data_IF_950781725166
#
_entry.id   IF_950781725166
#
_cell.length_a   1.000
_cell.length_b   1.000
_cell.length_c   1.000
_cell.angle_alpha   90.00
_cell.angle_beta   90.00
_cell.angle_gamma   90.00
#
_symmetry.space_group_name_H-M   'P 1'
#
loop_
_entity.id
_entity.type
_entity.pdbx_description
1 polymer ?
#
# COMPACT_ATOMS: atom_id res chain seq x y z
N UNK A 1 -4.38 30.52 60.22
CA UNK A 1 -5.66 30.80 60.47
C UNK A 1 -6.31 30.92 59.31
N UNK A 2 -6.06 30.18 57.62
CA UNK A 2 -7.21 28.97 57.60
C UNK A 2 -7.95 29.59 56.42
N UNK A 3 -7.20 29.26 55.35
CA UNK A 3 -7.59 28.76 54.14
C UNK A 3 -6.73 28.21 53.30
N UNK A 4 -7.31 27.04 53.93
CA UNK A 4 -6.92 25.75 53.29
C UNK A 4 -8.83 24.59 52.81
N UNK A 5 -9.64 25.70 52.36
CA UNK A 5 -10.70 25.63 51.57
C UNK A 5 -10.92 24.34 51.03
N UNK A 6 -10.61 23.21 50.53
CA UNK A 6 -11.22 22.35 49.93
C UNK A 6 -11.97 21.96 48.68
N UNK A 7 -10.52 21.99 47.61
CA UNK A 7 -10.60 21.85 46.39
C UNK A 7 -11.81 20.46 46.24
N UNK A 8 -13.05 20.58 45.81
CA UNK A 8 -13.42 19.72 45.76
C UNK A 8 -13.28 18.71 44.51
N UNK A 9 -13.77 17.64 45.29
CA UNK A 9 -13.36 16.57 43.80
C UNK A 9 -13.77 16.67 42.59
N UNK A 10 -14.68 17.84 42.27
CA UNK A 10 -14.97 18.05 41.04
C UNK A 10 -14.13 18.57 39.82
N UNK A 11 -13.47 19.42 40.60
CA UNK A 11 -12.06 20.44 40.22
C UNK A 11 -11.16 19.68 39.60
N UNK A 12 -10.40 18.58 40.38
CA UNK A 12 -9.62 17.66 39.58
C UNK A 12 -10.20 16.95 39.28
N UNK A 13 -11.55 16.54 38.83
CA UNK A 13 -11.66 15.61 37.69
C UNK A 13 -12.09 16.63 36.38
N UNK A 14 -12.63 17.62 36.55
CA UNK A 14 -12.27 18.51 35.61
C UNK A 14 -10.96 19.21 34.86
N UNK A 15 -10.03 19.16 36.00
CA UNK A 15 -8.33 18.81 35.27
C UNK A 15 -7.80 18.28 34.78
N UNK A 16 -7.99 16.84 35.34
CA UNK A 16 -7.79 15.66 34.48
C UNK A 16 -8.60 15.62 33.18
N UNK A 17 -9.69 16.02 33.15
CA UNK A 17 -10.48 15.53 32.01
C UNK A 17 -9.91 16.81 30.47
N UNK A 18 -9.52 17.57 31.21
CA UNK A 18 -9.00 18.43 30.21
C UNK A 18 -7.80 18.37 29.77
N UNK A 19 -6.82 17.85 30.65
CA UNK A 19 -5.15 17.32 30.34
C UNK A 19 -5.73 16.13 29.45
N UNK A 20 -6.38 15.24 29.85
CA UNK A 20 -6.89 14.10 28.79
C UNK A 20 -6.96 14.70 27.19
N UNK A 21 -7.95 14.95 27.65
CA UNK A 21 -8.40 15.94 26.14
C UNK A 21 -7.23 16.35 25.72
N UNK A 22 -6.28 17.30 26.12
CA UNK A 22 -5.40 17.98 25.92
C UNK A 22 -3.99 17.00 24.97
N UNK A 23 -3.97 15.53 25.52
CA UNK A 23 -3.45 14.32 25.03
C UNK A 23 -3.73 14.02 23.93
N UNK A 24 -4.78 13.62 23.79
CA UNK A 24 -5.58 12.42 22.64
C UNK A 24 -5.25 14.09 21.60
N UNK A 25 -5.46 15.16 21.44
CA UNK A 25 -5.59 16.17 20.56
C UNK A 25 -3.98 16.42 20.08
N UNK A 26 -3.18 16.26 20.97
CA UNK A 26 -1.46 16.07 20.70
C UNK A 26 -1.20 14.53 19.94
N UNK A 27 -1.74 13.18 20.39
CA UNK A 27 -1.62 12.30 19.82
C UNK A 27 -2.47 12.76 18.60
N UNK A 28 -3.28 12.95 18.47
CA UNK A 28 -3.74 12.64 17.08
C UNK A 28 -3.10 13.82 15.71
N UNK A 29 -2.77 14.96 16.39
CA UNK A 29 -2.01 16.11 15.79
C UNK A 29 -0.49 15.19 15.00
N UNK A 30 0.20 14.76 15.77
CA UNK A 30 1.25 13.67 15.83
C UNK A 30 0.92 12.49 14.74
N UNK A 31 0.22 11.42 15.06
CA UNK A 31 -0.13 10.42 13.97
C UNK A 31 -0.60 11.19 12.93
N UNK A 32 -1.83 12.45 12.49
CA UNK A 32 -1.43 13.19 11.31
C UNK A 32 -0.16 13.13 10.71
N UNK A 33 0.78 13.89 11.04
CA UNK A 33 2.13 14.07 10.54
C UNK A 33 2.81 12.84 10.30
N UNK A 34 2.78 11.76 11.26
CA UNK A 34 3.18 10.23 10.90
C UNK A 34 2.86 9.92 9.31
N UNK A 35 1.25 10.06 9.51
CA UNK A 35 0.44 9.89 8.71
C UNK A 35 1.00 10.25 7.09
N UNK A 36 1.21 11.37 6.86
CA UNK A 36 0.90 12.43 6.05
C UNK A 36 2.73 11.98 5.79
N UNK A 37 3.95 11.49 6.19
CA UNK A 37 5.04 11.61 6.15
C UNK A 37 5.20 9.98 5.67
N UNK A 38 4.54 8.96 5.76
CA UNK A 38 4.15 8.30 5.42
C UNK A 38 3.94 7.85 3.82
N UNK A 39 2.53 8.85 3.99
CA UNK A 39 1.91 9.05 2.49
C UNK A 39 2.52 9.68 1.77
N UNK A 40 3.00 10.72 1.74
CA UNK A 40 4.24 11.67 1.02
C UNK A 40 5.42 10.17 0.79
N UNK A 41 5.97 9.03 1.15
CA UNK A 41 6.82 8.64 0.92
C UNK A 41 6.62 7.14 0.10
N UNK A 42 5.20 7.19 0.53
CA UNK A 42 4.52 6.13 -0.51
C UNK A 42 4.33 6.59 -1.85
N UNK A 43 3.55 7.97 -1.96
CA UNK A 43 3.32 8.57 -3.26
C UNK A 43 4.30 8.80 -4.21
N UNK A 44 5.55 9.46 -3.49
CA UNK A 44 6.96 8.80 -4.34
C UNK A 44 7.19 7.78 -4.87
N UNK A 45 7.43 6.89 -4.10
CA UNK A 45 7.47 5.60 -4.57
C UNK A 45 6.59 4.84 -5.70
N UNK A 46 5.30 5.62 -5.50
CA UNK A 46 4.21 5.37 -6.35
C UNK A 46 4.27 6.08 -7.67
N UNK A 47 4.91 6.96 -7.78
CA UNK A 47 5.04 7.96 -8.84
C UNK A 47 5.75 7.46 -9.65
N UNK A 48 7.49 7.34 -9.52
CA UNK A 48 8.39 6.61 -9.79
C UNK A 48 8.28 5.37 -10.46
N UNK A 49 7.18 4.52 -9.89
CA UNK A 49 6.83 2.90 -10.68
C UNK A 49 6.30 3.30 -11.21
N UNK A 50 4.98 4.49 -11.22
CA UNK A 50 3.85 4.57 -12.31
C UNK A 50 4.36 4.89 -13.46
N UNK A 51 5.12 5.88 -13.51
CA UNK A 51 6.18 6.49 -14.22
C UNK A 51 6.90 5.54 -15.45
N UNK A 52 7.75 4.54 -14.19
CA UNK A 52 8.79 3.80 -14.80
C UNK A 52 7.69 2.59 -15.62
N UNK A 53 6.50 2.39 -14.84
CA UNK A 53 5.61 1.18 -15.79
C UNK A 53 5.36 1.68 -17.32
N UNK A 54 4.74 3.18 -17.62
CA UNK A 54 4.81 3.74 -18.62
C UNK A 54 5.75 4.20 -19.44
N UNK A 55 6.77 4.37 -19.23
CA UNK A 55 8.04 4.21 -20.28
C UNK A 55 8.55 2.69 -20.44
N UNK A 56 8.64 1.81 -19.55
CA UNK A 56 8.76 0.55 -20.27
C UNK A 56 7.52 -0.31 -21.10
N UNK A 57 6.44 0.27 -21.10
CA UNK A 57 5.39 -0.15 -21.39
C UNK A 57 5.59 0.30 -23.42
N UNK A 58 5.91 1.54 -23.15
CA UNK A 58 5.80 2.53 -24.46
C UNK A 58 7.47 1.73 -25.02
N UNK A 59 8.70 1.63 -24.41
CA UNK A 59 9.74 1.07 -24.62
C UNK A 59 9.50 -0.31 -25.32
N UNK A 60 8.72 -1.37 -24.85
CA UNK A 60 8.36 -2.38 -25.10
C UNK A 60 7.42 -2.46 -26.37
N UNK A 61 6.53 -1.76 -26.37
CA UNK A 61 5.92 -1.75 -27.71
C UNK A 61 6.52 -1.43 -29.14
N UNK A 62 7.65 0.16 -29.19
CA UNK A 62 8.13 0.40 -30.02
C UNK A 62 9.38 -0.59 -29.87
N UNK A 63 9.88 -1.44 -29.25
CA UNK A 63 11.32 -2.98 -29.40
C UNK A 63 10.14 -3.83 -30.37
N UNK A 64 9.07 -3.73 -30.10
CA UNK A 64 8.10 -5.07 -30.79
C UNK A 64 8.31 -4.64 -32.32
N UNK A 65 7.64 -3.40 -32.38
CA UNK A 65 7.48 -2.87 -33.91
C UNK A 65 9.17 -2.66 -34.39
N UNK A 66 10.17 -2.59 -34.09
CA UNK A 66 11.57 -2.62 -34.15
C UNK A 66 12.11 -4.03 -34.34
N UNK A 67 11.58 -5.29 -34.23
CA UNK A 67 12.02 -6.20 -34.08
C UNK A 67 11.34 -6.85 -35.08
N UNK A 68 9.81 -6.44 -35.28
CA UNK A 68 9.27 -7.18 -36.31
C UNK A 68 9.98 -6.64 -37.64
N UNK A 69 9.95 -5.00 -37.99
CA UNK A 69 10.34 -4.48 -38.75
C UNK A 69 12.12 -4.80 -39.06
N UNK A 70 12.75 -5.42 -38.41
CA UNK A 70 14.30 -6.18 -38.47
C UNK A 70 14.53 -7.51 -39.02
N UNK A 71 13.35 -8.05 -38.60
CA UNK A 71 13.56 -9.90 -39.02
C UNK A 71 12.34 -9.59 -40.45
N UNK A 72 11.80 -8.58 -40.55
CA UNK A 72 10.86 -8.38 -41.93
C UNK A 72 12.00 -8.13 -43.04
N UNK A 73 13.44 -7.85 -43.06
CA UNK A 73 14.64 -7.79 -43.89
C UNK A 73 15.12 -9.17 -44.05
N UNK A 74 14.70 -10.11 -43.52
CA UNK A 74 15.23 -11.63 -43.84
C UNK A 74 14.18 -12.94 -43.96
N UNK A 75 12.49 -12.20 -43.22
CA UNK A 75 11.42 -13.23 -43.05
C UNK A 75 10.50 -12.67 -43.85
N UNK A 76 9.45 -13.31 -44.13
CA UNK A 76 8.20 -12.80 -44.64
C UNK A 76 7.43 -12.02 -43.77
N UNK A 77 7.02 -11.14 -43.73
CA UNK A 77 5.96 -10.48 -42.73
C UNK A 77 5.59 -10.67 -41.73
N UNK A 78 4.39 -12.17 -42.09
CA UNK A 78 3.70 -12.77 -41.21
C UNK A 78 4.51 -13.78 -40.10
N UNK A 79 5.53 -14.27 -40.76
CA UNK A 79 6.62 -15.31 -40.10
C UNK A 79 7.60 -14.48 -38.86
N UNK A 80 7.70 -13.04 -39.54
CA UNK A 80 8.25 -12.16 -38.74
C UNK A 80 7.48 -11.77 -37.37
N UNK A 81 6.04 -11.57 -37.51
CA UNK A 81 5.80 -11.04 -36.68
C UNK A 81 5.10 -12.47 -35.78
N UNK A 82 4.75 -13.18 -36.10
CA UNK A 82 4.93 -14.36 -35.34
C UNK A 82 5.96 -14.94 -34.49
N UNK A 83 7.19 -14.94 -34.74
CA UNK A 83 8.69 -14.85 -34.23
C UNK A 83 8.36 -13.91 -33.11
N UNK A 84 8.34 -12.10 -33.47
CA UNK A 84 8.26 -11.59 -32.42
C UNK A 84 7.15 -11.77 -31.15
N UNK A 85 5.70 -12.26 -31.59
CA UNK A 85 4.47 -12.71 -30.86
C UNK A 85 5.59 -13.82 -29.69
N UNK A 86 5.86 -14.57 -30.66
CA UNK A 86 6.39 -15.41 -29.53
C UNK A 86 7.28 -15.00 -28.28
N UNK A 87 8.61 -14.40 -29.08
CA UNK A 87 9.29 -14.03 -27.97
C UNK A 87 8.99 -12.75 -27.22
N UNK A 88 8.11 -12.14 -27.21
CA UNK A 88 7.63 -10.78 -26.09
C UNK A 88 6.47 -11.67 -25.25
N UNK A 89 5.86 -12.26 -26.06
CA UNK A 89 4.81 -13.32 -25.11
C UNK A 89 5.25 -14.07 -24.21
N UNK A 90 5.88 -15.21 -24.68
CA UNK A 90 7.20 -15.87 -23.24
C UNK A 90 7.91 -14.83 -22.66
N UNK A 91 8.83 -14.09 -22.88
CA UNK A 91 8.99 -13.11 -22.47
C UNK A 91 7.81 -12.65 -21.12
N UNK A 92 6.77 -11.99 -21.44
CA UNK A 92 5.88 -11.81 -20.44
C UNK A 92 5.04 -12.61 -20.11
N UNK A 93 5.05 -13.74 -20.32
CA UNK A 93 4.55 -14.82 -19.13
C UNK A 93 5.32 -15.22 -18.32
N UNK A 94 6.94 -15.46 -18.91
CA UNK A 94 7.65 -15.47 -17.65
C UNK A 94 7.92 -13.99 -16.76
N UNK A 95 8.32 -13.04 -16.96
CA UNK A 95 8.00 -11.76 -15.58
C UNK A 95 6.62 -11.86 -15.01
N UNK A 96 5.31 -12.09 -15.50
CA UNK A 96 4.15 -12.24 -15.08
C UNK A 96 4.16 -13.37 -14.17
N UNK A 97 4.61 -14.35 -14.62
CA UNK A 97 4.83 -15.64 -13.45
C UNK A 97 5.65 -15.40 -12.26
N UNK A 98 6.77 -15.03 -12.49
CA UNK A 98 8.05 -14.33 -11.95
C UNK A 98 7.40 -13.50 -10.55
N UNK A 99 7.21 -12.28 -11.07
CA UNK A 99 5.93 -11.47 -10.43
C UNK A 99 4.58 -11.77 -9.39
N UNK A 100 4.02 -13.17 -9.79
CA UNK A 100 2.99 -13.28 -9.55
C UNK A 100 3.35 -14.51 -8.76
N UNK A 101 4.39 -15.40 -8.35
CA UNK A 101 5.53 -15.81 -7.09
C UNK A 101 6.16 -15.30 -6.00
N UNK A 102 6.59 -14.03 -6.87
CA UNK A 102 7.29 -13.06 -5.61
C UNK A 102 6.19 -12.43 -4.78
N UNK A 103 5.00 -11.95 -4.96
CA UNK A 103 3.66 -11.74 -4.54
C UNK A 103 3.16 -12.38 -3.47
N UNK A 104 3.20 -13.62 -3.93
CA UNK A 104 3.08 -14.90 -2.95
C UNK A 104 4.12 -15.13 -2.01
N UNK A 105 5.02 -14.79 -2.02
CA UNK A 105 6.28 -14.77 -0.83
C UNK A 105 5.89 -14.34 -0.09
N UNK A 106 5.74 -12.31 -0.47
CA UNK A 106 5.77 -11.29 0.66
C UNK A 106 4.63 -11.63 1.47
N UNK A 107 3.68 -12.59 1.73
CA UNK A 107 2.66 -12.95 2.29
C UNK A 107 1.40 -11.78 2.77
N UNK A 108 0.63 -11.86 3.05
CA UNK A 108 -0.66 -11.22 3.12
C UNK A 108 -0.09 -9.90 3.41
N UNK A 109 -0.46 -9.05 2.53
CA UNK A 109 0.00 -7.45 3.10
C UNK A 109 -0.47 -7.00 4.65
N UNK A 110 -1.17 -7.48 5.37
CA UNK A 110 -1.96 -7.84 6.79
C UNK A 110 -1.11 -8.33 7.95
N UNK A 111 -0.70 -7.97 8.78
CA UNK A 111 0.10 -8.93 9.34
C UNK A 111 -1.52 -9.84 10.12
N UNK A 112 -0.71 -10.95 10.49
CA UNK A 112 -1.70 -12.07 11.06
C UNK A 112 -2.20 -11.74 12.29
N UNK A 113 -1.81 -11.10 12.91
CA UNK A 113 -1.81 -10.75 14.35
C UNK A 113 -3.19 -9.53 14.19
N UNK A 114 -3.17 -8.69 13.04
CA UNK A 114 -4.29 -7.47 13.11
C UNK A 114 -5.56 -8.27 12.63
N UNK A 115 -5.53 -9.48 11.65
CA UNK A 115 -6.66 -10.31 11.88
C UNK A 115 -6.71 -11.49 12.58
N UNK A 116 -6.03 -11.61 13.33
CA UNK A 116 -6.57 -12.26 14.36
C UNK A 116 -7.03 -11.31 15.26
N UNK A 117 -6.81 -10.01 15.63
CA UNK A 117 -7.49 -9.60 16.84
C UNK A 117 -8.53 -8.60 16.31
N UNK A 118 -8.87 -8.49 14.76
CA UNK A 118 -10.44 -8.04 14.49
C UNK A 118 -11.07 -8.98 14.21
N UNK A 119 -10.67 -10.33 14.34
CA UNK A 119 -11.85 -11.32 14.44
C UNK A 119 -12.41 -11.82 15.99
N UNK A 120 -11.18 -11.63 16.98
CA UNK A 120 -11.61 -11.63 17.98
C UNK A 120 -12.72 -10.42 18.85
N UNK A 121 -12.24 -9.25 18.40
CA UNK A 121 -13.05 -8.30 18.85
C UNK A 121 -14.62 -8.32 17.99
N UNK A 122 -14.95 -8.88 16.89
CA UNK A 122 -15.76 -9.05 15.94
C UNK A 122 -17.13 -10.46 16.78
N UNK A 123 -16.19 -11.07 17.64
CA UNK A 123 -16.44 -12.17 18.47
C UNK A 123 -16.99 -11.93 19.75
N UNK A 124 -16.49 -10.32 20.26
CA UNK A 124 -16.93 -10.11 21.28
C UNK A 124 -18.28 -9.72 21.17
N UNK A 125 -18.09 -8.58 20.22
CA UNK A 125 -19.34 -7.55 19.66
C UNK A 125 -20.47 -8.46 18.97
N UNK A 126 -20.32 -9.49 18.94
CA UNK A 126 -22.10 -10.23 18.58
C UNK A 126 -22.40 -10.62 19.79
N UNK A 127 -23.55 -10.32 19.96
CA UNK A 127 -24.91 -9.87 21.64
C UNK A 127 -24.74 -11.61 21.10
N UNK A 128 -24.55 -11.83 22.96
CA UNK A 128 -24.79 -12.80 23.21
C UNK A 128 -26.14 -13.58 22.89
N UNK A 129 -26.75 -14.34 21.98
CA UNK A 129 -28.30 -14.59 21.64
C UNK A 129 -28.64 -15.46 22.64
N UNK A 130 -29.59 -14.62 23.56
CA UNK A 130 -30.41 -15.82 24.64
C UNK A 130 -31.43 -15.91 23.85
#
# INVERSE_FOLDING_TARGET
MSEHTNRTAGELVDELTADTAALVRAEVRRGQQELLAKAKQASKAASLLGGGAVLGALAAGTSAAFTVRLLGKVLPPTTAAFAGTLAYGGGAALLVSAGLAELRRVGPLWPEETLASLRDDVRAARPAAG
#
